data_IF_608068688845
#
_entry.id   IF_608068688845
#
_cell.length_a   1.000
_cell.length_b   1.000
_cell.length_c   1.000
_cell.angle_alpha   90.00
_cell.angle_beta   90.00
_cell.angle_gamma   90.00
#
_symmetry.space_group_name_H-M   'P 1'
#
loop_
_entity.id
_entity.type
_entity.pdbx_description
1 polymer ?
#
# COMPACT_ATOMS: atom_id res chain seq x y z
N UNK A 1 -5.99 26.55 46.15
CA UNK A 1 -7.05 26.12 45.78
C UNK A 1 -5.90 25.34 44.51
N UNK A 2 -5.80 24.02 43.93
CA UNK A 2 -4.86 23.61 42.71
C UNK A 2 -5.76 23.40 41.53
N UNK A 3 -5.63 23.52 40.28
CA UNK A 3 -6.16 23.52 38.71
C UNK A 3 -5.93 21.74 38.89
N UNK A 4 -7.08 21.22 38.05
CA UNK A 4 -6.97 19.64 37.82
C UNK A 4 -6.44 19.66 37.04
N UNK A 5 -5.08 18.80 36.64
CA UNK A 5 -4.24 18.81 35.71
C UNK A 5 -5.39 17.40 34.88
N UNK A 6 -5.72 18.31 33.59
CA UNK A 6 -6.46 17.24 32.81
C UNK A 6 -5.26 16.92 31.39
N UNK A 7 -4.46 15.84 32.26
CA UNK A 7 -3.88 14.34 31.48
C UNK A 7 -4.91 14.35 30.30
N UNK A 8 -4.28 14.83 28.82
CA UNK A 8 -5.11 13.87 27.59
C UNK A 8 -4.37 12.50 27.97
N UNK A 9 -4.72 11.69 28.28
CA UNK A 9 -4.50 10.25 27.94
C UNK A 9 -4.76 9.97 26.45
N UNK A 10 -3.68 9.49 25.56
CA UNK A 10 -3.94 8.89 24.22
C UNK A 10 -4.71 7.60 24.08
N UNK A 11 -5.52 7.61 23.32
CA UNK A 11 -6.15 6.30 22.68
C UNK A 11 -5.37 5.35 22.76
N UNK A 12 -5.07 4.52 23.54
CA UNK A 12 -3.79 3.06 23.25
C UNK A 12 -4.35 2.92 22.23
N UNK A 13 -3.63 1.88 21.60
CA UNK A 13 -3.98 2.19 19.87
C UNK A 13 -4.42 0.26 20.19
N UNK A 14 -5.81 -0.12 19.57
CA UNK A 14 -6.37 -1.04 20.08
C UNK A 14 -5.12 -2.30 19.39
N UNK A 15 -5.00 -2.59 19.58
CA UNK A 15 -3.59 -4.08 19.55
C UNK A 15 -4.52 -5.11 18.49
N UNK A 16 -5.91 -4.72 18.74
CA UNK A 16 -6.75 -5.66 17.68
C UNK A 16 -6.60 -5.23 16.26
N UNK A 17 -6.38 -3.77 15.84
CA UNK A 17 -6.25 -3.39 14.51
C UNK A 17 -5.01 -3.39 13.89
N UNK A 18 -4.01 -3.70 14.67
CA UNK A 18 -1.87 -3.32 14.39
C UNK A 18 -2.07 -4.96 13.46
N UNK A 19 -2.90 -6.20 13.73
CA UNK A 19 -3.10 -7.48 13.15
C UNK A 19 -3.96 -7.60 12.15
N UNK A 20 -4.78 -6.86 11.75
CA UNK A 20 -5.54 -6.48 10.84
C UNK A 20 -4.84 -6.04 9.60
N UNK A 21 -3.99 -5.19 10.10
CA UNK A 21 -3.75 -4.09 9.27
C UNK A 21 -2.85 -4.90 7.86
N UNK A 22 -1.76 -5.84 8.28
CA UNK A 22 -0.90 -6.25 7.54
C UNK A 22 -1.25 -7.97 7.14
N UNK A 23 -3.09 -7.81 6.56
CA UNK A 23 -3.69 -8.61 5.66
C UNK A 23 -3.93 -7.35 4.57
N UNK A 24 -4.60 -6.05 4.02
CA UNK A 24 -4.74 -5.54 3.55
C UNK A 24 -3.65 -5.62 2.20
N UNK A 25 -4.13 -6.26 0.95
CA UNK A 25 -3.46 -5.86 0.28
C UNK A 25 -3.30 -4.30 -0.68
N UNK A 26 -2.31 -4.14 -1.13
CA UNK A 26 -2.64 -2.45 -2.12
C UNK A 26 -4.04 -2.82 -3.36
N UNK A 27 -3.61 -3.63 -3.73
CA UNK A 27 -5.49 -3.83 -4.41
C UNK A 27 -6.44 -4.14 -3.80
N UNK A 28 -6.24 -4.59 -2.08
CA UNK A 28 -7.62 -4.44 -1.77
C UNK A 28 -7.77 -2.98 -1.33
N UNK A 29 -6.84 -2.07 -0.64
CA UNK A 29 -6.72 -1.28 -0.69
C UNK A 29 -7.37 -0.06 -1.17
N UNK A 30 -7.15 -0.42 -2.27
CA UNK A 30 -7.37 0.81 -3.69
C UNK A 30 -8.88 0.42 -4.00
N UNK A 31 -9.58 -1.11 -3.84
CA UNK A 31 -10.85 -1.06 -3.85
C UNK A 31 -11.56 0.05 -2.87
N UNK A 32 -11.00 -0.37 -1.16
CA UNK A 32 -11.56 0.05 -0.07
C UNK A 32 -11.70 1.67 -0.36
N UNK A 33 -10.83 2.42 -0.65
CA UNK A 33 -10.58 3.77 -0.74
C UNK A 33 -11.48 4.42 -2.08
N UNK A 34 -11.69 3.44 -3.08
CA UNK A 34 -12.48 4.13 -4.05
C UNK A 34 -14.16 4.02 -3.61
N UNK A 35 -14.44 2.77 -2.43
CA UNK A 35 -15.99 2.89 -1.82
C UNK A 35 -15.83 4.37 -0.89
N UNK A 36 -14.62 4.61 -0.31
CA UNK A 36 -15.15 5.66 0.68
C UNK A 36 -14.91 6.72 0.28
N UNK A 37 -13.96 6.91 -1.46
CA UNK A 37 -14.23 8.09 -2.32
C UNK A 37 -15.95 8.26 -2.27
N UNK A 38 -16.67 7.80 -2.86
CA UNK A 38 -17.68 7.51 -3.18
C UNK A 38 -18.80 8.05 -1.88
N UNK A 39 -18.25 7.80 -0.51
CA UNK A 39 -18.78 8.27 0.72
C UNK A 39 -18.50 9.36 1.48
N UNK A 40 -17.71 10.06 0.62
CA UNK A 40 -16.84 11.65 0.85
C UNK A 40 -16.18 11.24 2.26
N UNK A 41 -15.47 10.15 2.50
CA UNK A 41 -14.71 9.77 3.30
C UNK A 41 -12.38 10.44 2.90
N UNK A 42 -12.21 11.06 3.34
CA UNK A 42 -10.73 11.17 3.27
C UNK A 42 -9.64 10.25 4.12
N UNK A 43 -9.50 9.38 4.09
CA UNK A 43 -8.30 8.06 4.59
C UNK A 43 -7.35 8.37 3.96
N UNK A 44 -5.88 7.75 4.52
CA UNK A 44 -4.88 7.73 3.88
C UNK A 44 -4.59 6.53 4.53
N UNK A 45 -3.53 5.15 3.15
CA UNK A 45 -3.24 4.20 3.65
C UNK A 45 -2.02 3.81 3.42
N UNK A 46 -0.91 3.81 4.40
CA UNK A 46 0.26 3.32 4.51
C UNK A 46 0.63 1.82 3.86
N UNK A 47 1.56 1.76 2.68
CA UNK A 47 1.98 0.55 2.28
C UNK A 47 3.59 0.74 1.74
N UNK A 48 4.25 -0.77 2.56
CA UNK A 48 5.17 -1.25 1.81
C UNK A 48 5.13 -2.59 0.81
N UNK A 49 6.18 -2.40 0.05
CA UNK A 49 6.49 -3.30 -0.77
C UNK A 49 6.42 -4.99 -0.53
N UNK A 50 6.24 -5.66 -1.11
CA UNK A 50 6.36 -7.23 -0.74
C UNK A 50 6.86 -7.94 -1.47
N UNK A 51 8.32 -8.22 -0.79
CA UNK A 51 9.10 -9.16 -1.47
C UNK A 51 10.33 -8.73 -1.87
N UNK A 52 12.04 -9.52 -2.08
CA UNK A 52 12.91 -8.71 -2.55
C UNK A 52 12.74 -8.76 -3.90
N UNK A 53 12.20 -9.57 -4.44
CA UNK A 53 12.13 -9.83 -6.25
C UNK A 53 11.60 -8.70 -7.04
N UNK A 54 12.73 -7.61 -7.57
CA UNK A 54 12.01 -6.60 -8.57
C UNK A 54 11.09 -7.33 -9.29
N UNK A 55 10.35 -7.89 -9.56
CA UNK A 55 9.03 -8.03 -10.72
C UNK A 55 8.11 -7.83 -10.23
N UNK A 56 7.71 -7.65 -8.41
CA UNK A 56 6.52 -7.43 -7.88
C UNK A 56 6.06 -5.64 -7.45
N UNK A 57 6.43 -4.91 -8.29
CA UNK A 57 6.46 -3.13 -8.13
C UNK A 57 4.84 -3.28 -7.59
N UNK A 58 3.70 -4.57 -8.19
CA UNK A 58 2.43 -3.81 -7.70
C UNK A 58 1.99 -4.43 -6.59
N UNK A 59 2.72 -5.63 -5.56
CA UNK A 59 3.10 -6.64 -4.51
C UNK A 59 3.20 -5.47 -3.08
N UNK A 60 1.83 -4.78 -2.92
CA UNK A 60 2.19 -4.18 -1.45
C UNK A 60 0.86 -4.38 -0.49
N UNK A 61 1.47 -4.33 0.63
CA UNK A 61 0.97 -4.75 1.80
C UNK A 61 0.79 -3.60 2.94
N UNK A 62 -0.39 -3.41 3.41
CA UNK A 62 -0.41 -1.92 4.10
C UNK A 62 0.08 -2.09 5.61
N UNK A 63 0.83 -1.33 5.88
CA UNK A 63 1.64 -1.47 7.10
C UNK A 63 1.20 -0.24 7.95
N UNK A 64 1.97 -0.25 9.50
CA UNK A 64 1.84 0.97 10.42
C UNK A 64 2.52 1.48 10.30
N UNK A 65 2.80 3.00 10.43
CA UNK A 65 3.94 4.13 9.78
C UNK A 65 5.29 3.86 10.79
N UNK A 66 5.20 2.92 12.27
CA UNK A 66 6.06 2.91 12.86
C UNK A 66 7.18 1.95 12.18
N UNK A 67 6.58 1.14 11.27
CA UNK A 67 7.27 -0.40 9.91
C UNK A 67 7.32 0.42 9.08
N UNK A 68 7.09 1.22 8.16
CA UNK A 68 7.07 1.84 7.20
C UNK A 68 8.64 2.05 6.74
N UNK A 69 8.45 1.13 5.44
CA UNK A 69 10.31 1.20 4.63
C UNK A 69 10.64 2.57 4.05
N UNK A 70 11.55 2.78 3.76
CA UNK A 70 11.79 4.37 3.12
C UNK A 70 11.57 4.27 1.58
N UNK A 71 11.40 3.26 0.97
CA UNK A 71 10.96 3.18 -0.37
C UNK A 71 9.25 2.58 0.44
N UNK A 72 8.19 3.45 0.30
CA UNK A 72 7.17 3.02 0.33
C UNK A 72 5.86 3.73 -0.27
N UNK A 73 4.58 3.62 -0.12
CA UNK A 73 3.71 4.00 -1.17
C UNK A 73 2.71 4.63 0.14
N UNK A 74 2.01 5.75 -0.37
CA UNK A 74 0.88 6.20 0.59
C UNK A 74 -0.41 6.51 -0.22
N UNK A 75 -1.85 5.98 -0.27
CA UNK A 75 -2.89 5.46 -0.92
C UNK A 75 -3.72 6.95 -0.14
N UNK A 76 -4.46 7.45 -0.93
CA UNK A 76 -5.83 8.12 -0.90
C UNK A 76 -6.68 7.95 -1.65
N UNK A 77 -8.21 8.28 -1.34
CA UNK A 77 -8.89 8.19 -2.50
C UNK A 77 -8.85 9.11 -3.49
N UNK A 78 -8.07 10.04 -3.78
CA UNK A 78 -7.44 10.81 -4.59
C UNK A 78 -6.29 10.56 -5.51
N UNK A 79 -5.47 9.27 -4.72
CA UNK A 79 -4.52 9.14 -5.73
C UNK A 79 -3.20 8.26 -4.84
N UNK A 80 -2.62 8.08 -5.77
CA UNK A 80 -1.05 7.34 -4.83
C UNK A 80 0.46 8.04 -5.16
N UNK A 81 0.73 8.19 -4.10
CA UNK A 81 2.31 8.61 -3.82
C UNK A 81 3.23 7.41 -3.39
N UNK A 82 3.80 7.39 -4.91
CA UNK A 82 5.48 6.45 -4.15
C UNK A 82 6.43 7.38 -3.70
N UNK A 83 7.16 7.03 -2.38
CA UNK A 83 8.28 7.68 -1.90
C UNK A 83 9.53 6.74 -2.55
N UNK A 84 10.19 7.15 -3.25
CA UNK A 84 11.81 6.33 -3.62
C UNK A 84 12.98 7.84 -2.60
N UNK A 85 13.63 6.68 -2.21
CA UNK A 85 14.55 7.53 -1.20
C UNK A 85 15.62 8.15 -2.24
N UNK A 86 15.89 7.80 -3.48
CA UNK A 86 17.02 8.00 -4.21
C UNK A 86 16.41 8.26 -5.76
N UNK A 87 15.16 8.60 -5.92
CA UNK A 87 14.85 8.68 -7.41
C UNK A 87 14.02 9.69 -7.87
N UNK A 88 13.56 10.13 -6.07
CA UNK A 88 11.92 11.20 -5.71
C UNK A 88 10.90 10.71 -5.24
N UNK A 89 9.96 11.38 -5.57
CA UNK A 89 8.70 11.05 -5.37
C UNK A 89 7.84 10.79 -6.74
N UNK A 90 6.70 9.97 -6.93
CA UNK A 90 6.18 9.50 -7.84
C UNK A 90 4.47 9.89 -7.57
N UNK A 91 3.82 10.52 -8.37
CA UNK A 91 2.33 10.41 -8.04
C UNK A 91 1.71 10.10 -9.34
N UNK A 92 0.23 8.96 -8.88
CA UNK A 92 -0.46 8.81 -9.86
C UNK A 92 -1.67 8.86 -9.59
N UNK A 93 -3.18 8.82 -10.32
CA UNK A 93 -4.26 8.68 -9.96
C UNK A 93 -4.31 6.98 -9.69
N UNK A 94 -4.96 6.85 -8.30
CA UNK A 94 -5.70 6.10 -7.84
C UNK A 94 -6.55 4.55 -8.86
N UNK A 95 -6.95 4.99 -9.58
CA UNK A 95 -7.79 4.28 -10.77
C UNK A 95 -6.50 3.41 -11.75
N UNK A 96 -5.44 4.51 -12.03
CA UNK A 96 -4.69 4.08 -12.88
C UNK A 96 -3.71 3.31 -12.60
N UNK A 97 -3.47 3.41 -11.08
CA UNK A 97 -2.39 2.17 -10.35
C UNK A 97 -3.30 1.24 -9.86
N UNK A 98 -4.70 1.10 -9.76
CA UNK A 98 -5.75 0.11 -9.51
C UNK A 98 -5.99 -0.42 -10.71
N UNK A 99 -6.03 -0.24 -12.16
CA UNK A 99 -6.15 -1.10 -13.09
C UNK A 99 -4.48 -1.48 -13.61
N UNK A 100 -3.74 -1.22 -13.29
CA UNK A 100 -2.28 -1.32 -13.57
C UNK A 100 -1.79 -2.52 -12.66
N UNK A 101 -2.43 -2.24 -11.66
CA UNK A 101 -2.10 -3.84 -10.46
C UNK A 101 -2.91 -4.71 -11.13
N UNK A 102 -4.17 -4.70 -11.49
CA UNK A 102 -5.60 -5.57 -11.87
C UNK A 102 -4.24 -6.59 -13.41
N UNK A 103 -3.69 -5.90 -14.16
CA UNK A 103 -3.37 -6.31 -15.81
C UNK A 103 -2.29 -6.76 -14.73
N UNK A 104 -1.06 -6.74 -13.85
CA UNK A 104 0.21 -7.50 -13.83
C UNK A 104 -0.47 -8.52 -12.96
N UNK A 105 -1.53 -8.88 -12.36
CA UNK A 105 -1.90 -9.58 -11.32
C UNK A 105 -2.53 -10.69 -12.31
N UNK A 106 -3.39 -10.21 -13.11
CA UNK A 106 -3.91 -10.95 -14.56
C UNK A 106 -2.45 -11.35 -15.39
N UNK A 107 -1.55 -10.86 -15.57
CA UNK A 107 -0.54 -11.41 -16.88
C UNK A 107 0.01 -12.49 -16.12
N UNK A 108 0.68 -12.28 -14.45
CA UNK A 108 1.37 -13.30 -13.95
C UNK A 108 0.51 -14.74 -13.70
N UNK A 109 -0.92 -14.63 -13.68
CA UNK A 109 -1.56 -16.18 -13.86
C UNK A 109 -1.82 -16.80 -15.54
N UNK A 110 -1.31 -16.30 -16.54
CA UNK A 110 -1.07 -16.72 -17.63
C UNK A 110 0.36 -18.02 -17.24
N UNK A 111 0.17 -19.11 -17.72
CA UNK A 111 1.01 -20.02 -17.55
C UNK A 111 2.38 -20.10 -18.49
N UNK A 112 2.20 -19.20 -19.59
CA UNK A 112 2.81 -18.94 -20.75
C UNK A 112 4.10 -17.75 -20.15
N UNK A 113 3.38 -16.81 -20.21
CA UNK A 113 4.03 -15.47 -18.78
C UNK A 113 4.88 -15.37 -18.10
N UNK A 114 4.23 -16.66 -17.13
CA UNK A 114 5.34 -16.84 -16.06
C UNK A 114 6.77 -17.96 -16.01
N UNK A 115 6.34 -18.61 -17.40
CA UNK A 115 7.59 -19.52 -17.99
C UNK A 115 8.34 -18.30 -18.65
N UNK A 116 7.89 -17.43 -19.32
CA UNK A 116 8.49 -16.02 -20.19
C UNK A 116 9.72 -15.57 -18.88
N UNK A 117 8.78 -15.09 -17.91
CA UNK A 117 9.27 -14.33 -16.64
C UNK A 117 10.66 -15.19 -15.89
N UNK A 118 10.43 -16.54 -15.61
CA UNK A 118 11.33 -17.64 -15.18
C UNK A 118 12.61 -17.81 -16.01
N UNK A 119 12.56 -17.83 -17.54
CA UNK A 119 13.14 -17.90 -18.66
C UNK A 119 14.27 -16.61 -18.49
N UNK A 120 13.59 -15.34 -18.85
CA UNK A 120 14.27 -14.04 -18.84
C UNK A 120 15.10 -14.27 -17.49
N UNK A 121 14.70 -14.57 -15.93
CA UNK A 121 15.62 -14.72 -15.14
C UNK A 121 17.14 -15.16 -15.49
N UNK A 122 16.68 -16.41 -16.04
CA UNK A 122 18.47 -16.94 -16.25
C UNK A 122 19.00 -16.80 -17.51
N UNK A 123 18.30 -15.34 -18.42
CA UNK A 123 19.51 -14.83 -18.90
C UNK A 123 20.04 -13.82 -18.89
N UNK A 124 20.11 -13.91 -17.78
CA UNK A 124 21.07 -12.21 -17.22
C UNK A 124 22.50 -13.05 -16.55
#
# INVERSE_FOLDING_TARGET
>A
SRAPDVLHQPLSPDRSLGAAHHQVSGYDAAEILVKLRHLGKVVFMYLNRTGAIQDSSYDLRVTLLSHLQPEHFVFSPFGVLHVHPTCGSEVQELGVWHREAVLCRTMRRIPFYREFLKMRAFRR
#
